data_IF_372484598459
#
_entry.id   IF_372484598459
#
_cell.length_a   1.000
_cell.length_b   1.000
_cell.length_c   1.000
_cell.angle_alpha   90.00
_cell.angle_beta   90.00
_cell.angle_gamma   90.00
#
_symmetry.space_group_name_H-M   'P 1'
#
loop_
_entity.id
_entity.type
_entity.pdbx_description
1 polymer ?
#
# COMPACT_ATOMS: atom_id res chain seq x y z
N UNK A 1 -63.78 2.63 -12.18
CA UNK A 1 -63.23 2.90 -10.83
C UNK A 1 -61.81 3.46 -11.50
N UNK A 2 -61.89 4.87 -11.25
CA UNK A 2 -60.97 5.63 -11.74
C UNK A 2 -60.32 6.21 -10.52
N UNK A 3 -59.16 5.88 -10.27
CA UNK A 3 -58.35 6.63 -8.90
C UNK A 3 -57.94 7.58 -9.04
N UNK A 4 -58.43 8.11 -8.70
CA UNK A 4 -57.61 9.70 -8.76
C UNK A 4 -56.38 10.43 -7.55
N UNK A 5 -55.17 10.67 -8.40
CA UNK A 5 -54.34 10.29 -7.24
C UNK A 5 -54.02 12.41 -6.96
N UNK A 6 -54.62 12.49 -5.77
CA UNK A 6 -54.21 14.17 -5.40
C UNK A 6 -52.40 14.18 -5.06
N UNK A 7 -52.31 14.73 -5.60
CA UNK A 7 -50.52 15.23 -5.57
C UNK A 7 -50.66 16.73 -4.97
N UNK A 8 -50.30 16.61 -3.65
CA UNK A 8 -50.11 17.73 -3.14
C UNK A 8 -48.95 18.30 -3.64
N UNK A 9 -49.25 20.02 -3.68
CA UNK A 9 -47.92 20.81 -4.07
C UNK A 9 -46.66 20.58 -3.22
N UNK A 10 -45.27 20.94 -4.29
CA UNK A 10 -43.81 20.87 -2.87
C UNK A 10 -44.16 21.50 -1.97
N UNK A 11 -43.53 21.49 -0.96
CA UNK A 11 -42.62 22.37 -0.04
C UNK A 11 -42.05 23.64 -0.88
N UNK A 12 -42.54 25.35 -0.71
CA UNK A 12 -41.47 26.21 -1.31
C UNK A 12 -40.18 26.18 -0.17
N UNK A 13 -40.00 25.52 0.50
CA UNK A 13 -38.71 25.64 0.97
C UNK A 13 -37.39 24.28 0.56
N UNK A 14 -38.06 23.64 -0.05
CA UNK A 14 -37.32 22.46 -0.68
C UNK A 14 -37.01 23.26 -2.19
N UNK A 15 -37.43 23.89 -2.59
CA UNK A 15 -37.02 24.92 -3.96
C UNK A 15 -35.87 25.94 -3.94
N UNK A 16 -35.79 26.30 -2.99
CA UNK A 16 -34.84 27.44 -1.97
C UNK A 16 -33.50 26.98 -2.15
N UNK A 17 -33.85 25.40 -1.27
CA UNK A 17 -32.33 24.73 -0.91
C UNK A 17 -31.08 24.09 -2.35
N UNK A 18 -32.36 24.18 -3.33
CA UNK A 18 -32.18 23.11 -4.52
C UNK A 18 -31.79 24.39 -5.59
N UNK A 19 -32.43 25.93 -5.64
CA UNK A 19 -31.80 26.97 -6.06
C UNK A 19 -30.40 27.32 -5.94
N UNK A 20 -29.70 27.04 -4.46
CA UNK A 20 -28.48 27.43 -4.03
C UNK A 20 -27.35 26.51 -4.33
N UNK A 21 -27.97 25.45 -4.67
CA UNK A 21 -26.93 23.93 -5.01
C UNK A 21 -26.66 24.28 -6.73
N UNK A 22 -27.27 25.06 -7.39
CA UNK A 22 -27.14 25.02 -8.91
C UNK A 22 -26.56 26.14 -9.20
N UNK A 23 -25.59 27.05 -8.11
CA UNK A 23 -25.61 28.63 -8.17
C UNK A 23 -24.33 28.31 -7.97
N UNK A 24 -23.51 27.50 -7.32
CA UNK A 24 -21.88 27.10 -7.50
C UNK A 24 -21.33 27.92 -6.67
N UNK A 25 -21.90 29.20 -5.77
CA UNK A 25 -21.32 29.78 -4.92
C UNK A 25 -21.01 29.31 -3.80
N UNK A 26 -19.77 29.46 -3.27
CA UNK A 26 -18.86 28.99 -1.92
C UNK A 26 -19.38 29.59 -0.97
N UNK A 27 -20.01 29.31 0.48
CA UNK A 27 -20.30 30.04 1.90
C UNK A 27 -19.30 31.27 2.14
N UNK A 28 -19.50 32.38 1.67
CA UNK A 28 -18.26 33.64 2.48
C UNK A 28 -17.91 33.49 3.75
N UNK A 29 -17.00 32.99 4.24
CA UNK A 29 -15.89 33.08 4.92
C UNK A 29 -16.44 34.56 6.14
N UNK A 30 -17.41 34.26 7.12
CA UNK A 30 -17.77 35.19 7.81
C UNK A 30 -16.03 35.57 8.49
N UNK A 31 -15.78 36.82 8.55
CA UNK A 31 -14.51 37.47 9.55
C UNK A 31 -15.13 37.45 10.82
N UNK A 32 -14.11 36.77 11.63
CA UNK A 32 -14.74 37.08 13.11
C UNK A 32 -13.54 37.80 13.84
N UNK A 33 -13.62 38.92 14.05
CA UNK A 33 -12.82 39.70 14.76
C UNK A 33 -13.37 39.41 16.27
N UNK A 34 -12.78 38.55 16.81
CA UNK A 34 -12.55 38.36 18.55
C UNK A 34 -10.84 38.21 18.76
N UNK A 35 -10.44 39.03 18.66
CA UNK A 35 -8.85 39.20 19.71
C UNK A 35 -9.28 39.34 21.13
N UNK A 36 -9.46 38.18 21.93
CA UNK A 36 -9.11 37.65 22.93
C UNK A 36 -7.72 36.74 23.54
N UNK A 37 -6.56 36.89 23.68
CA UNK A 37 -5.84 37.08 24.31
C UNK A 37 -6.10 35.67 25.54
N UNK A 38 -6.01 34.71 25.25
CA UNK A 38 -6.21 33.66 26.40
C UNK A 38 -4.39 33.52 26.96
N UNK A 39 -4.72 33.92 27.97
CA UNK A 39 -3.48 33.91 29.49
C UNK A 39 -3.70 32.56 29.66
N UNK A 40 -2.34 31.77 29.40
CA UNK A 40 -2.24 30.53 29.68
C UNK A 40 -2.81 30.42 31.43
N UNK A 41 -3.16 29.15 31.40
CA UNK A 41 -3.00 29.16 32.88
C UNK A 41 -1.97 28.02 33.05
N UNK A 42 -1.86 28.32 34.33
CA UNK A 42 -0.85 26.87 34.59
C UNK A 42 -0.92 26.02 34.79
N UNK A 43 -0.16 24.70 34.08
CA UNK A 43 -0.60 23.55 34.65
C UNK A 43 -0.63 22.73 35.47
N UNK A 44 -1.94 22.12 36.06
CA UNK A 44 -1.57 21.27 37.33
C UNK A 44 -0.55 20.25 37.27
N UNK A 45 0.06 20.33 38.48
CA UNK A 45 1.36 19.19 38.95
C UNK A 45 1.08 17.53 39.13
N UNK A 46 1.92 16.74 38.51
CA UNK A 46 1.14 15.60 38.55
C UNK A 46 1.11 14.95 39.51
N UNK A 47 0.70 14.10 40.10
CA UNK A 47 0.57 13.52 41.40
C UNK A 47 1.62 12.56 41.73
N UNK A 48 2.01 12.27 43.20
CA UNK A 48 3.10 11.68 43.25
C UNK A 48 2.80 10.30 42.80
N UNK A 49 4.12 9.49 42.77
CA UNK A 49 3.90 7.82 42.26
C UNK A 49 3.70 6.94 43.48
N UNK A 50 2.71 5.93 43.32
CA UNK A 50 2.39 5.14 44.28
C UNK A 50 3.89 4.26 44.82
N UNK A 51 4.13 4.35 46.59
CA UNK A 51 5.06 3.57 46.91
C UNK A 51 5.01 2.35 47.00
N UNK A 52 5.98 1.66 46.35
CA UNK A 52 5.94 -0.13 45.80
C UNK A 52 6.23 -0.37 47.29
N UNK A 53 5.20 -1.76 47.88
CA UNK A 53 5.50 -2.18 48.58
C UNK A 53 6.45 -3.39 48.38
N UNK A 54 7.80 -3.74 48.74
CA UNK A 54 8.76 -4.77 48.96
C UNK A 54 8.08 -5.96 49.23
N UNK A 55 7.11 -6.64 48.25
CA UNK A 55 6.68 -8.25 48.48
C UNK A 55 8.05 -9.03 48.72
N UNK A 56 7.96 -9.91 49.72
CA UNK A 56 8.68 -11.40 50.39
C UNK A 56 9.18 -11.91 49.13
N UNK A 57 10.17 -12.53 48.51
CA UNK A 57 10.05 -13.43 47.60
C UNK A 57 10.18 -14.61 48.14
N UNK A 58 8.95 -15.32 47.22
CA UNK A 58 9.25 -16.84 47.84
C UNK A 58 10.12 -17.72 46.85
N UNK A 59 11.01 -18.92 47.42
CA UNK A 59 11.91 -19.36 46.59
C UNK A 59 10.65 -20.68 45.33
N UNK A 60 11.71 -20.45 44.34
CA UNK A 60 11.23 -21.46 43.36
C UNK A 60 11.61 -23.23 43.79
N UNK A 61 10.24 -24.23 43.59
CA UNK A 61 11.09 -25.24 43.37
C UNK A 61 12.15 -26.16 42.73
N UNK A 62 12.91 -26.89 43.51
CA UNK A 62 13.75 -27.13 42.58
C UNK A 62 13.26 -28.42 41.43
N UNK A 63 14.03 -28.20 40.05
CA UNK A 63 13.24 -28.74 38.72
C UNK A 63 14.33 -30.48 39.32
N UNK A 64 13.49 -31.08 38.85
CA UNK A 64 13.91 -32.23 39.06
C UNK A 64 14.12 -33.15 37.62
N UNK A 65 16.03 -33.22 37.18
CA UNK A 65 16.56 -33.94 36.55
C UNK A 65 15.83 -35.03 35.35
N UNK A 66 15.79 -35.00 34.32
CA UNK A 66 15.55 -35.38 32.97
C UNK A 66 17.05 -36.32 32.61
N UNK A 67 16.28 -37.94 32.27
CA UNK A 67 17.67 -38.64 31.98
C UNK A 67 17.95 -38.37 30.59
N UNK A 68 19.31 -37.91 30.60
CA UNK A 68 20.47 -37.56 29.09
C UNK A 68 20.16 -39.10 28.17
N UNK A 69 19.97 -38.88 27.05
CA UNK A 69 19.79 -39.77 25.80
C UNK A 69 21.05 -38.95 25.27
N UNK A 70 21.24 -40.14 24.95
CA UNK A 70 22.45 -40.26 24.15
C UNK A 70 22.60 -40.05 22.13
N UNK A 71 23.07 -39.37 21.58
CA UNK A 71 22.96 -39.30 20.03
C UNK A 71 23.88 -40.67 19.46
N UNK A 72 23.47 -41.46 18.53
CA UNK A 72 23.94 -42.61 17.68
C UNK A 72 25.29 -42.32 17.20
N UNK A 73 26.19 -42.56 17.15
CA UNK A 73 26.93 -42.55 15.93
C UNK A 73 27.24 -42.25 14.68
N UNK A 74 27.74 -41.70 13.68
CA UNK A 74 27.94 -41.45 12.03
C UNK A 74 28.42 -42.36 11.91
N UNK A 75 28.07 -43.49 10.86
CA UNK A 75 28.68 -44.31 10.08
C UNK A 75 29.62 -43.43 9.19
N UNK A 76 30.64 -44.55 9.06
CA UNK A 76 31.75 -43.98 8.13
C UNK A 76 31.68 -45.04 6.59
N UNK A 77 30.64 -44.07 5.82
CA UNK A 77 31.08 -44.85 4.27
C UNK A 77 31.98 -44.19 3.81
N UNK A 78 33.23 -46.04 3.14
CA UNK A 78 33.90 -45.29 2.25
C UNK A 78 33.79 -44.75 0.58
N UNK A 79 34.57 -43.79 0.16
CA UNK A 79 34.89 -43.61 -0.83
C UNK A 79 35.74 -44.46 -1.72
N UNK A 80 35.06 -44.76 -2.95
CA UNK A 80 36.00 -45.34 -4.14
C UNK A 80 36.57 -44.32 -5.05
N UNK A 81 37.60 -44.06 -5.71
CA UNK A 81 38.11 -43.31 -6.56
C UNK A 81 37.20 -43.32 -8.11
N UNK A 82 36.85 -42.24 -8.31
CA UNK A 82 36.47 -42.31 -9.80
C UNK A 82 37.03 -41.17 -10.31
N UNK A 83 37.85 -42.16 -11.92
CA UNK A 83 38.36 -41.63 -12.34
C UNK A 83 37.70 -40.61 -13.50
N UNK A 84 37.64 -39.52 -13.57
CA UNK A 84 37.32 -38.10 -13.92
C UNK A 84 37.99 -38.13 -15.33
N UNK A 85 37.45 -38.19 -16.47
CA UNK A 85 37.86 -38.17 -17.73
C UNK A 85 37.79 -36.50 -18.55
N UNK A 86 38.70 -35.94 -18.78
CA UNK A 86 38.79 -34.37 -18.98
C UNK A 86 38.14 -34.14 -19.98
N UNK A 87 36.52 -33.67 -20.15
CA UNK A 87 35.95 -32.89 -21.16
C UNK A 87 36.62 -31.33 -21.50
N UNK A 88 36.96 -31.04 -22.71
CA UNK A 88 36.87 -29.61 -22.94
C UNK A 88 35.93 -28.68 -23.04
N UNK A 89 35.14 -28.42 -22.49
CA UNK A 89 33.85 -27.78 -21.91
C UNK A 89 33.82 -26.13 -22.74
N UNK A 90 33.11 -26.23 -23.76
CA UNK A 90 33.00 -25.34 -24.92
C UNK A 90 32.09 -24.12 -23.86
N UNK A 91 32.30 -22.84 -23.14
CA UNK A 91 31.67 -21.98 -22.11
C UNK A 91 30.42 -22.30 -23.02
N UNK A 92 29.29 -22.70 -22.28
CA UNK A 92 28.18 -21.92 -22.76
C UNK A 92 27.69 -20.34 -22.86
N UNK A 93 27.58 -20.03 -24.07
CA UNK A 93 26.81 -19.09 -24.48
C UNK A 93 25.89 -18.56 -23.56
N UNK A 94 25.88 -18.00 -22.50
CA UNK A 94 24.67 -17.76 -21.67
C UNK A 94 23.14 -16.97 -22.07
N UNK A 95 22.60 -16.95 -22.08
CA UNK A 95 21.17 -16.14 -22.59
C UNK A 95 21.04 -15.11 -22.56
N UNK A 96 21.25 -13.78 -23.40
CA UNK A 96 21.40 -12.67 -22.85
C UNK A 96 20.36 -12.41 -22.26
N UNK A 97 20.06 -12.54 -21.21
CA UNK A 97 18.76 -12.04 -20.28
C UNK A 97 18.66 -10.16 -20.59
N UNK A 98 17.41 -10.34 -21.43
CA UNK A 98 17.25 -8.62 -21.62
C UNK A 98 16.59 -8.23 -20.29
N UNK A 99 17.54 -7.67 -20.29
CA UNK A 99 17.42 -7.19 -18.49
C UNK A 99 16.29 -5.89 -18.62
N UNK A 100 14.80 -6.63 -18.35
CA UNK A 100 13.48 -5.32 -18.65
C UNK A 100 14.34 -4.25 -18.36
N UNK A 101 13.24 -3.59 -19.64
CA UNK A 101 13.74 -2.26 -19.80
C UNK A 101 12.87 -1.50 -19.18
N UNK A 102 13.73 -0.47 -18.25
CA UNK A 102 13.12 0.06 -16.74
C UNK A 102 12.44 1.51 -17.54
N UNK A 103 12.89 2.16 -19.22
CA UNK A 103 12.26 3.14 -19.60
C UNK A 103 10.37 2.77 -19.91
N UNK A 104 9.86 4.09 -19.66
CA UNK A 104 8.63 3.86 -20.60
C UNK A 104 8.77 4.09 -22.07
N UNK A 105 7.81 2.96 -22.28
CA UNK A 105 8.04 2.48 -23.88
C UNK A 105 7.50 4.14 -24.45
N UNK A 106 7.58 4.01 -25.99
CA UNK A 106 6.90 5.10 -26.52
C UNK A 106 5.66 5.13 -26.79
N UNK A 107 4.71 3.98 -26.68
CA UNK A 107 3.75 4.07 -26.42
C UNK A 107 2.92 3.81 -24.84
N UNK A 108 3.63 3.58 -23.90
CA UNK A 108 3.22 4.19 -22.45
C UNK A 108 3.15 5.53 -22.35
N UNK A 109 1.86 5.70 -21.84
CA UNK A 109 1.40 7.14 -21.04
C UNK A 109 1.63 7.03 -19.41
N UNK A 110 2.32 8.27 -19.17
CA UNK A 110 2.53 7.94 -17.76
C UNK A 110 1.62 9.62 -17.45
N UNK A 111 0.91 9.23 -16.18
CA UNK A 111 0.13 10.55 -14.96
C UNK A 111 0.30 9.88 -13.82
N UNK A 112 0.85 11.53 -13.51
CA UNK A 112 0.85 11.49 -11.99
C UNK A 112 -0.09 11.65 -11.48
N UNK A 113 -0.07 10.89 -10.24
CA UNK A 113 -1.41 10.10 -9.49
C UNK A 113 -1.32 11.72 -8.20
N UNK A 114 -0.01 11.48 -7.74
CA UNK A 114 0.50 11.94 -5.98
C UNK A 114 1.81 12.43 -6.06
N UNK A 115 1.71 13.66 -5.33
CA UNK A 115 3.40 14.01 -4.87
C UNK A 115 3.51 14.57 -3.22
N UNK A 116 4.37 14.53 -2.72
CA UNK A 116 4.76 15.38 -1.51
C UNK A 116 5.47 16.79 -1.77
N UNK A 117 4.56 17.98 -1.67
CA UNK A 117 5.84 18.95 -1.92
C UNK A 117 6.83 19.15 -1.13
N UNK A 118 6.77 18.41 0.19
CA UNK A 118 7.98 18.85 0.52
C UNK A 118 9.72 18.11 0.66
N UNK A 119 8.99 16.89 -0.45
CA UNK A 119 9.83 16.09 -0.63
C UNK A 119 10.30 16.80 -1.97
N UNK A 120 10.20 17.73 -2.57
CA UNK A 120 10.68 18.48 -4.00
C UNK A 120 11.89 18.85 -3.78
N UNK A 121 12.10 19.91 -2.11
CA UNK A 121 13.54 20.42 -2.54
C UNK A 121 14.60 19.60 -2.23
N UNK A 122 14.30 17.98 -1.70
CA UNK A 122 15.68 17.13 -1.87
C UNK A 122 15.79 16.43 -3.05
N UNK A 123 14.07 15.87 -3.92
CA UNK A 123 14.54 15.77 -5.32
C UNK A 123 15.55 16.90 -5.89
N UNK A 124 15.04 18.38 -5.77
CA UNK A 124 16.10 18.74 -6.51
C UNK A 124 17.51 19.09 -6.07
N UNK A 125 17.47 18.57 -4.86
CA UNK A 125 19.28 18.56 -4.48
C UNK A 125 20.17 17.46 -4.96
N UNK A 126 19.40 16.28 -5.22
CA UNK A 126 20.16 15.23 -6.13
C UNK A 126 21.05 15.67 -7.50
N UNK A 127 22.18 15.57 -7.77
CA UNK A 127 22.60 16.21 -8.54
C UNK A 127 22.17 15.59 -10.08
N UNK A 128 22.03 14.16 -9.96
CA UNK A 128 21.78 13.83 -11.39
C UNK A 128 20.21 14.00 -11.55
N UNK A 129 19.74 14.38 -11.01
CA UNK A 129 18.15 14.93 -11.06
C UNK A 129 18.18 16.01 -11.72
N UNK A 130 19.16 17.20 -10.62
CA UNK A 130 18.78 18.44 -11.04
C UNK A 130 19.87 18.79 -12.78
N UNK A 131 20.32 18.09 -13.42
CA UNK A 131 21.45 18.01 -14.42
C UNK A 131 20.27 17.49 -15.46
N UNK A 132 19.28 16.94 -14.58
CA UNK A 132 18.29 16.27 -16.12
C UNK A 132 17.13 17.57 -16.02
N UNK A 133 16.98 18.03 -14.90
CA UNK A 133 15.59 19.06 -14.94
C UNK A 133 16.38 20.51 -15.44
N UNK A 134 17.33 20.88 -15.39
CA UNK A 134 18.16 22.08 -16.20
C UNK A 134 17.95 21.40 -17.64
N UNK A 135 18.40 20.62 -18.05
CA UNK A 135 18.38 20.52 -19.14
C UNK A 135 16.93 20.09 -20.05
N UNK A 136 15.73 19.70 -19.27
CA UNK A 136 14.83 20.08 -19.81
C UNK A 136 14.19 21.06 -19.83
N UNK A 137 14.47 21.73 -19.04
CA UNK A 137 13.93 23.11 -18.88
C UNK A 137 14.55 24.34 -19.86
N UNK A 138 16.06 24.04 -20.37
CA UNK A 138 16.54 24.47 -21.58
C UNK A 138 15.95 24.29 -22.66
N UNK A 139 15.44 23.18 -23.11
CA UNK A 139 14.60 22.14 -23.89
C UNK A 139 13.02 22.98 -24.10
N UNK A 140 12.65 22.88 -22.82
CA UNK A 140 11.09 23.35 -23.11
C UNK A 140 11.22 24.94 -23.51
N UNK A 141 12.18 25.72 -22.79
CA UNK A 141 12.10 27.58 -23.36
C UNK A 141 12.41 27.26 -24.79
N UNK A 142 12.48 26.57 -25.65
CA UNK A 142 12.65 26.76 -26.94
C UNK A 142 12.01 26.51 -27.84
N UNK A 143 10.14 26.04 -26.84
CA UNK A 143 9.28 25.67 -27.60
C UNK A 143 8.25 26.56 -27.00
N UNK A 144 8.23 27.43 -27.03
CA UNK A 144 7.49 28.70 -26.01
C UNK A 144 5.90 28.82 -26.89
N UNK A 145 5.00 28.74 -26.38
CA UNK A 145 3.23 28.79 -26.63
C UNK A 145 2.94 30.05 -25.19
N UNK A 146 2.91 31.02 -25.72
CA UNK A 146 2.54 32.45 -24.67
C UNK A 146 0.98 32.23 -24.45
N UNK A 147 1.11 30.95 -23.48
CA UNK A 147 -0.10 30.73 -22.59
C UNK A 147 0.11 31.19 -21.47
N UNK A 148 -0.54 32.74 -21.12
CA UNK A 148 -0.60 33.62 -20.26
C UNK A 148 -2.11 33.49 -19.31
N UNK A 149 -2.63 32.69 -18.68
CA UNK A 149 -3.24 32.29 -18.68
C UNK A 149 -3.56 31.43 -17.13
N UNK A 150 -2.29 31.28 -16.34
CA UNK A 150 -2.31 30.25 -15.28
C UNK A 150 -2.02 31.14 -13.98
N UNK A 151 -3.64 31.61 -13.14
CA UNK A 151 -3.20 32.36 -12.17
C UNK A 151 -3.31 31.17 -10.83
N UNK A 152 -2.81 29.81 -10.79
CA UNK A 152 -2.53 28.87 -9.99
C UNK A 152 -1.18 29.06 -9.03
N UNK A 153 -1.03 28.84 -8.11
CA UNK A 153 0.63 29.11 -7.25
C UNK A 153 1.40 28.88 -7.83
N UNK A 154 2.25 29.20 -8.57
CA UNK A 154 3.63 28.87 -9.37
C UNK A 154 4.35 28.07 -9.29
N UNK A 155 4.55 28.19 -7.62
CA UNK A 155 5.41 27.29 -7.33
C UNK A 155 4.65 25.96 -7.48
N UNK A 156 3.62 25.70 -6.88
CA UNK A 156 3.22 24.16 -7.14
C UNK A 156 3.06 23.89 -8.58
N UNK A 157 2.79 24.52 -9.86
CA UNK A 157 2.77 24.38 -11.25
C UNK A 157 4.57 23.76 -11.38
N UNK A 158 5.25 24.42 -10.64
CA UNK A 158 6.86 24.02 -10.63
C UNK A 158 6.96 22.91 -10.55
N UNK A 159 6.51 22.83 -8.91
CA UNK A 159 7.07 21.23 -8.26
C UNK A 159 6.03 20.20 -9.02
N UNK A 160 4.84 20.03 -9.76
CA UNK A 160 4.47 19.72 -10.51
C UNK A 160 4.85 19.17 -11.53
N UNK A 161 5.55 19.93 -12.20
CA UNK A 161 6.15 19.85 -13.35
C UNK A 161 7.23 19.11 -13.16
N UNK A 162 8.10 19.39 -12.51
CA UNK A 162 9.91 18.71 -11.81
C UNK A 162 9.25 17.56 -11.59
N UNK A 163 8.11 16.64 -10.52
CA UNK A 163 7.74 15.79 -10.46
C UNK A 163 7.45 14.82 -11.42
N UNK A 164 6.29 15.36 -12.32
CA UNK A 164 6.03 15.00 -13.64
C UNK A 164 7.38 14.47 -14.22
N UNK A 165 8.62 15.57 -14.84
CA UNK A 165 9.66 15.45 -15.35
C UNK A 165 10.69 14.29 -14.55
N UNK A 166 10.60 14.59 -13.69
CA UNK A 166 11.75 13.37 -12.89
C UNK A 166 11.28 11.60 -12.89
N UNK A 167 9.66 11.14 -12.97
CA UNK A 167 8.82 10.60 -13.40
C UNK A 167 9.02 10.09 -14.92
N UNK A 168 8.91 11.04 -15.80
CA UNK A 168 9.17 10.32 -17.28
C UNK A 168 10.23 9.94 -17.64
N UNK A 169 11.70 10.58 -17.08
CA UNK A 169 12.55 10.52 -18.13
C UNK A 169 14.21 10.43 -17.25
N UNK A 170 13.61 10.39 -15.17
CA UNK A 170 15.28 9.60 -15.03
C UNK A 170 15.53 8.43 -14.88
N UNK A 171 16.08 8.26 -14.44
CA UNK A 171 16.82 6.72 -14.62
C UNK A 171 16.69 6.04 -13.38
N UNK A 172 15.34 4.80 -13.83
CA UNK A 172 14.49 3.99 -12.64
C UNK A 172 15.34 2.98 -12.34
N UNK A 173 16.11 2.68 -10.91
CA UNK A 173 16.05 1.38 -10.14
C UNK A 173 15.12 0.50 -10.53
N UNK A 174 16.17 -0.73 -10.79
CA UNK A 174 15.11 -2.51 -10.58
C UNK A 174 15.26 -2.47 -8.89
N UNK A 175 13.75 -2.79 -8.70
CA UNK A 175 13.47 -3.47 -7.43
C UNK A 175 14.56 -4.30 -6.73
N UNK A 176 14.62 -5.52 -7.30
CA UNK A 176 15.94 -6.23 -6.69
C UNK A 176 17.32 -5.34 -6.41
N UNK A 177 17.14 -4.05 -6.33
CA UNK A 177 18.86 -3.67 -5.98
C UNK A 177 18.10 -2.42 -4.70
N UNK A 178 17.42 -2.80 -4.26
CA UNK A 178 16.63 -1.74 -2.88
C UNK A 178 18.14 -1.83 -1.87
N UNK A 179 18.64 -3.12 -1.72
CA UNK A 179 19.39 -2.62 -0.87
C UNK A 179 20.83 -2.33 -1.29
N UNK A 180 21.21 -2.26 -2.45
CA UNK A 180 22.51 -1.21 -3.06
C UNK A 180 22.30 0.10 -2.38
N UNK A 181 20.81 0.23 -2.51
CA UNK A 181 20.29 2.24 -2.13
C UNK A 181 20.48 2.47 -0.77
N UNK A 182 19.89 1.77 0.29
CA UNK A 182 20.25 1.67 1.43
C UNK A 182 21.55 1.90 2.08
N UNK A 183 22.12 0.91 1.82
CA UNK A 183 23.70 1.62 1.90
C UNK A 183 24.11 3.13 1.59
N UNK A 184 23.58 3.15 0.86
CA UNK A 184 24.48 4.94 0.53
C UNK A 184 23.70 5.81 1.24
N UNK A 185 22.54 5.57 2.26
CA UNK A 185 21.92 6.59 3.04
C UNK A 185 22.73 6.12 4.54
N UNK A 186 23.55 5.38 4.46
CA UNK A 186 24.50 5.87 5.82
C UNK A 186 25.90 7.01 5.53
N UNK A 187 25.57 7.61 6.15
CA UNK A 187 27.41 8.49 6.21
C UNK A 187 28.67 8.22 7.07
N UNK A 188 29.40 8.79 6.68
CA UNK A 188 30.48 8.26 7.38
C UNK A 188 30.46 8.28 8.70
N UNK A 189 29.72 9.37 9.52
CA UNK A 189 29.39 9.64 10.83
C UNK A 189 28.45 8.92 11.43
N UNK A 190 28.23 7.31 10.59
CA UNK A 190 27.30 6.81 11.39
C UNK A 190 26.03 7.15 11.06
N UNK A 191 25.54 8.54 11.16
CA UNK A 191 24.25 9.15 10.57
C UNK A 191 23.21 8.50 9.55
N UNK A 192 22.05 7.96 9.52
CA UNK A 192 21.50 7.34 8.71
C UNK A 192 20.13 8.39 8.10
N UNK A 193 20.64 8.95 6.43
CA UNK A 193 19.37 9.55 6.39
C UNK A 193 18.96 9.13 4.74
N UNK A 194 17.63 8.64 4.84
CA UNK A 194 16.92 7.48 4.15
C UNK A 194 17.22 7.96 2.57
N UNK A 195 17.87 7.58 1.33
CA UNK A 195 18.05 7.94 0.49
C UNK A 195 16.64 8.34 -0.15
N UNK A 196 17.10 8.82 -0.88
CA UNK A 196 16.06 9.28 -2.36
C UNK A 196 15.88 7.89 -3.61
N UNK A 197 15.19 7.84 -4.17
CA UNK A 197 15.50 6.71 -5.43
C UNK A 197 14.09 6.54 -6.19
N UNK A 198 14.33 6.51 -7.73
CA UNK A 198 13.38 6.20 -8.27
C UNK A 198 13.29 4.84 -8.54
N UNK A 199 11.59 3.87 -8.31
CA UNK A 199 11.76 2.71 -8.85
C UNK A 199 10.87 2.51 -9.96
N UNK A 200 10.61 1.64 -10.84
CA UNK A 200 9.65 1.54 -12.05
C UNK A 200 9.15 -0.72 -11.47
N UNK A 201 8.07 -0.60 -11.75
CA UNK A 201 7.59 -1.95 -11.17
C UNK A 201 6.34 -2.08 -11.30
N UNK A 202 5.50 -2.88 -10.76
CA UNK A 202 3.90 -3.05 -10.27
C UNK A 202 3.36 -2.83 -9.13
N UNK A 203 2.45 -1.69 -8.31
CA UNK A 203 2.11 -1.85 -7.34
C UNK A 203 1.02 -3.27 -7.25
N UNK A 204 0.82 -3.94 -6.11
CA UNK A 204 -0.13 -4.74 -6.01
C UNK A 204 -0.51 -4.10 -4.67
N UNK A 205 -2.25 -4.18 -3.97
CA UNK A 205 -2.86 -4.01 -2.73
C UNK A 205 -3.40 -4.50 -2.35
N UNK A 206 -2.85 -5.07 -1.21
CA UNK A 206 -3.23 -6.69 -0.39
C UNK A 206 -4.61 -5.57 0.37
N UNK A 207 -6.05 -6.65 -0.33
CA UNK A 207 -6.83 -6.35 1.27
C UNK A 207 -7.25 -6.91 2.62
N UNK A 208 -7.70 -5.82 2.73
CA UNK A 208 -7.88 -6.33 4.52
C UNK A 208 -8.72 -7.03 4.67
N UNK A 209 -7.87 -8.03 5.53
CA UNK A 209 -8.43 -9.98 5.31
C UNK A 209 -9.72 -9.49 6.46
N UNK A 210 -10.19 -8.79 7.20
CA UNK A 210 -11.56 -8.62 7.83
C UNK A 210 -12.49 -8.29 6.70
N UNK A 211 -12.29 -7.19 6.32
CA UNK A 211 -13.29 -6.61 4.99
C UNK A 211 -13.21 -7.80 3.93
N UNK A 212 -12.03 -8.49 3.53
CA UNK A 212 -12.29 -9.72 2.86
C UNK A 212 -13.08 -10.27 3.42
N UNK A 213 -13.27 -10.68 4.11
CA UNK A 213 -14.05 -11.80 5.00
C UNK A 213 -15.72 -11.47 5.12
N UNK A 214 -15.98 -10.14 5.23
CA UNK A 214 -17.05 -9.51 5.16
C UNK A 214 -17.60 -9.77 3.85
N UNK A 215 -16.91 -8.98 2.96
CA UNK A 215 -17.19 -9.15 1.44
C UNK A 215 -17.50 -10.16 0.86
N UNK A 216 -17.12 -11.60 1.12
CA UNK A 216 -17.57 -13.06 0.80
C UNK A 216 -18.77 -13.67 1.42
N UNK A 217 -18.73 -13.12 2.83
CA UNK A 217 -19.75 -13.35 3.41
C UNK A 217 -21.34 -13.05 2.80
N UNK A 218 -20.93 -11.58 2.45
CA UNK A 218 -22.05 -10.68 1.68
C UNK A 218 -22.34 -11.36 0.00
N UNK A 219 -21.15 -11.53 -0.19
CA UNK A 219 -21.47 -12.68 -1.74
C UNK A 219 -21.74 -14.14 -1.58
N UNK A 220 -21.78 -14.63 -0.50
CA UNK A 220 -22.05 -16.12 -0.29
C UNK A 220 -23.52 -15.85 -0.07
N UNK A 221 -24.00 -15.28 1.07
CA UNK A 221 -25.20 -15.37 1.75
C UNK A 221 -26.54 -15.82 1.01
N UNK A 222 -26.57 -15.14 -0.45
CA UNK A 222 -28.07 -15.60 -1.37
C UNK A 222 -27.99 -16.98 -1.47
N UNK A 223 -26.93 -17.50 -1.24
CA UNK A 223 -26.81 -19.00 -1.65
C UNK A 223 -26.69 -20.23 -0.13
N UNK A 224 -27.07 -19.41 0.75
CA UNK A 224 -26.97 -19.92 2.03
C UNK A 224 -28.39 -20.58 2.59
N UNK A 225 -29.33 -20.47 2.05
CA UNK A 225 -30.95 -21.27 2.46
C UNK A 225 -31.03 -22.68 1.56
N UNK A 226 -29.91 -22.67 0.17
CA UNK A 226 -29.85 -23.88 -0.47
C UNK A 226 -29.00 -25.08 -0.16
N UNK A 227 -27.88 -24.81 0.69
CA UNK A 227 -27.11 -25.57 1.44
C UNK A 227 -26.67 -25.12 2.92
N UNK A 228 -26.96 -26.06 3.83
CA UNK A 228 -27.09 -26.36 5.25
C UNK A 228 -25.44 -25.98 5.71
N UNK A 229 -24.41 -26.70 5.13
CA UNK A 229 -22.67 -26.80 5.16
C UNK A 229 -22.38 -25.18 5.12
N UNK A 230 -22.95 -24.42 3.80
CA UNK A 230 -22.31 -23.21 3.41
C UNK A 230 -23.11 -22.33 4.63
N UNK A 231 -24.23 -22.74 4.89
CA UNK A 231 -24.73 -21.67 6.29
C UNK A 231 -24.30 -21.87 7.44
N UNK A 232 -23.92 -22.90 8.24
CA UNK A 232 -23.13 -22.92 9.17
C UNK A 232 -21.28 -22.70 8.94
N UNK A 233 -21.05 -22.58 8.31
CA UNK A 233 -19.64 -22.12 7.69
C UNK A 233 -19.65 -20.20 7.81
N UNK A 234 -20.94 -19.86 7.33
CA UNK A 234 -21.06 -18.32 7.04
C UNK A 234 -21.85 -17.90 8.52
N UNK A 235 -21.95 -18.66 9.42
CA UNK A 235 -22.72 -18.39 10.99
C UNK A 235 -21.81 -18.36 11.53
N UNK A 236 -20.99 -19.18 11.34
CA UNK A 236 -19.61 -18.94 12.37
C UNK A 236 -18.54 -18.04 12.05
N UNK A 237 -18.73 -17.37 10.71
CA UNK A 237 -17.79 -16.50 10.18
C UNK A 237 -18.25 -15.44 10.46
N UNK A 238 -19.55 -15.27 10.96
CA UNK A 238 -20.13 -13.79 11.66
C UNK A 238 -19.59 -13.70 13.04
N UNK A 239 -19.87 -14.79 13.72
CA UNK A 239 -19.61 -14.63 14.95
C UNK A 239 -17.81 -13.95 15.36
N UNK A 240 -16.90 -14.20 14.02
CA UNK A 240 -15.76 -13.51 14.48
C UNK A 240 -15.49 -12.26 13.77
N UNK A 241 -16.57 -12.11 12.95
CA UNK A 241 -17.04 -10.38 12.63
C UNK A 241 -17.97 -9.68 13.69
N UNK A 242 -18.26 -10.05 14.11
CA UNK A 242 -19.32 -9.53 15.50
C UNK A 242 -18.55 -9.18 16.90
N UNK A 243 -17.50 -9.82 17.25
CA UNK A 243 -16.29 -9.58 17.94
C UNK A 243 -15.91 -8.22 17.83
N UNK A 244 -16.04 -7.45 18.58
CA UNK A 244 -15.75 -6.02 18.45
C UNK A 244 -14.23 -6.75 19.25
N UNK A 245 -13.30 -5.44 19.00
CA UNK A 245 -12.08 -5.43 19.81
C UNK A 245 -11.12 -6.87 19.99
N UNK A 246 -11.49 -7.81 18.40
CA UNK A 246 -10.40 -8.66 18.35
C UNK A 246 -9.70 -7.90 17.47
N UNK A 247 -8.65 -7.87 18.18
CA UNK A 247 -7.30 -7.72 17.09
C UNK A 247 -7.03 -9.51 16.38
N UNK A 248 -8.32 -9.50 15.38
CA UNK A 248 -8.33 -10.69 14.82
C UNK A 248 -6.84 -10.79 13.89
N UNK A 249 -6.64 -11.69 14.27
CA UNK A 249 -5.42 -12.53 13.43
C UNK A 249 -5.64 -12.69 12.16
N UNK A 250 -4.93 -11.57 11.31
CA UNK A 250 -5.16 -11.61 10.09
C UNK A 250 -5.64 -13.56 9.20
N UNK A 251 -4.81 -14.00 9.87
CA UNK A 251 -4.78 -15.83 9.51
C UNK A 251 -6.65 -16.16 9.85
N UNK A 252 -6.54 -15.89 11.01
CA UNK A 252 -7.81 -16.24 11.15
C UNK A 252 -9.19 -15.63 10.31
N UNK A 253 -9.30 -14.71 9.98
CA UNK A 253 -10.17 -14.29 9.06
C UNK A 253 -9.91 -14.78 7.48
N UNK A 254 -8.39 -14.71 6.89
CA UNK A 254 -8.10 -15.82 5.98
C UNK A 254 -8.73 -17.29 6.10
N UNK A 255 -8.78 -17.97 7.03
CA UNK A 255 -8.83 -19.49 6.91
C UNK A 255 -10.46 -19.69 6.83
N UNK A 256 -11.07 -18.29 7.81
CA UNK A 256 -12.54 -18.40 7.48
C UNK A 256 -12.89 -18.01 5.90
N UNK A 257 -12.35 -17.27 5.59
CA UNK A 257 -12.36 -16.74 3.81
C UNK A 257 -12.34 -17.79 2.97
N UNK A 258 -11.39 -19.07 3.06
CA UNK A 258 -10.97 -20.28 2.25
C UNK A 258 -12.38 -20.74 3.08
N UNK A 259 -12.70 -21.55 4.02
CA UNK A 259 -13.67 -22.46 4.29
C UNK A 259 -15.23 -21.88 3.83
N UNK A 260 -15.24 -21.08 3.43
CA UNK A 260 -16.27 -20.24 2.88
C UNK A 260 -16.51 -20.64 1.34
N UNK A 261 -15.39 -20.42 0.48
CA UNK A 261 -14.71 -20.50 -0.93
C UNK A 261 -15.32 -22.11 -0.87
N UNK A 262 -14.08 -22.62 0.15
CA UNK A 262 -13.91 -24.28 -0.42
C UNK A 262 -15.62 -25.17 -0.18
N UNK A 263 -16.06 -24.11 0.36
CA UNK A 263 -17.80 -25.10 0.70
C UNK A 263 -18.51 -24.43 -0.27
N UNK A 264 -18.65 -23.31 -0.66
CA UNK A 264 -19.50 -22.67 -1.85
C UNK A 264 -18.91 -23.40 -3.63
N UNK A 265 -17.77 -23.51 -3.32
CA UNK A 265 -16.89 -24.32 -4.44
C UNK A 265 -18.10 -25.90 -4.56
N UNK A 266 -18.06 -26.49 -3.60
CA UNK A 266 -19.07 -28.19 -3.54
C UNK A 266 -20.41 -27.99 -3.94
N UNK A 267 -21.14 -26.58 -3.82
CA UNK A 267 -22.28 -26.65 -4.33
C UNK A 267 -23.08 -26.89 -5.40
N UNK A 268 -24.04 -27.89 -5.73
CA UNK A 268 -24.69 -27.62 -7.15
C UNK A 268 -25.43 -26.41 -7.28
N UNK A 269 -25.00 -25.43 -8.15
CA UNK A 269 -24.89 -24.22 -8.81
C UNK A 269 -25.35 -23.69 -10.06
N UNK A 270 -26.29 -22.90 -10.07
CA UNK A 270 -26.12 -22.05 -11.61
C UNK A 270 -25.51 -21.16 -11.92
N UNK A 271 -24.14 -21.16 -11.17
CA UNK A 271 -23.49 -19.74 -11.43
C UNK A 271 -22.34 -19.97 -11.56
N UNK A 272 -21.31 -19.08 -12.40
CA UNK A 272 -19.81 -19.39 -12.31
C UNK A 272 -18.88 -19.77 -11.35
N UNK A 273 -18.23 -21.12 -11.55
CA UNK A 273 -17.10 -21.11 -10.53
C UNK A 273 -16.73 -19.99 -9.36
N UNK A 274 -16.28 -19.02 -10.22
CA UNK A 274 -15.51 -17.81 -10.17
C UNK A 274 -16.62 -16.79 -9.39
N UNK A 275 -17.36 -16.53 -9.37
CA UNK A 275 -18.65 -15.69 -8.99
C UNK A 275 -18.60 -15.03 -7.83
N UNK A 276 -17.87 -16.12 -6.57
CA UNK A 276 -17.78 -15.73 -5.74
C UNK A 276 -16.37 -14.88 -5.41
N UNK A 277 -15.44 -15.79 -6.11
CA UNK A 277 -14.32 -14.49 -5.75
C UNK A 277 -14.67 -12.90 -6.55
N UNK A 278 -15.07 -13.04 -7.95
CA UNK A 278 -15.41 -12.16 -8.80
C UNK A 278 -16.32 -10.68 -7.84
N UNK A 279 -17.41 -11.08 -7.21
CA UNK A 279 -17.79 -10.02 -6.38
C UNK A 279 -17.34 -9.85 -4.98
N UNK A 280 -16.57 -10.81 -4.43
CA UNK A 280 -15.82 -10.27 -3.36
C UNK A 280 -14.78 -9.22 -3.49
N UNK A 281 -13.91 -9.75 -4.11
CA UNK A 281 -13.25 -8.64 -5.29
C UNK A 281 -13.38 -7.34 -5.66
N UNK A 282 -14.75 -7.23 -6.24
CA UNK A 282 -15.41 -5.80 -7.02
C UNK A 282 -16.03 -5.02 -5.77
N UNK A 283 -16.56 -5.76 -4.53
CA UNK A 283 -16.72 -5.20 -3.34
C UNK A 283 -15.72 -4.38 -2.80
N UNK A 284 -14.32 -5.15 -2.53
CA UNK A 284 -12.98 -4.82 -2.46
C UNK A 284 -12.58 -3.53 -3.08
N UNK A 285 -12.61 -3.49 -3.98
CA UNK A 285 -12.17 -2.62 -5.09
C UNK A 285 -12.94 -0.88 -4.70
N UNK A 286 -14.54 -1.55 -4.68
CA UNK A 286 -15.47 -0.31 -4.63
C UNK A 286 -15.19 0.29 -3.56
N UNK A 287 -15.20 -0.19 -1.99
CA UNK A 287 -15.05 -0.02 -1.08
C UNK A 287 -13.68 0.71 -1.08
N UNK A 288 -12.69 0.38 -1.36
CA UNK A 288 -11.14 0.69 -1.85
C UNK A 288 -10.78 -0.11 -0.15
N UNK A 289 -10.80 -1.31 -0.05
CA UNK A 289 -10.76 -2.11 1.19
C UNK A 289 -8.72 -2.75 1.36
N UNK A 290 -8.19 -1.92 1.07
CA UNK A 290 -6.67 -2.05 1.27
C UNK A 290 -6.34 -1.95 2.70
N UNK A 291 -5.11 -2.87 2.45
CA UNK A 291 -4.99 -2.87 4.08
C UNK A 291 -3.78 -1.69 4.47
N UNK A 292 -3.77 -1.33 5.93
CA UNK A 292 -3.43 -0.16 6.35
C UNK A 292 -3.14 -0.51 7.63
N UNK A 293 -1.68 0.43 7.55
CA UNK A 293 -1.34 0.63 8.61
C UNK A 293 -0.51 2.01 9.58
N UNK A 294 -0.23 1.85 10.73
CA UNK A 294 0.23 2.85 11.28
C UNK A 294 1.81 2.95 11.38
N UNK A 295 2.87 3.51 10.20
CA UNK A 295 3.96 3.41 10.08
C UNK A 295 4.75 4.77 9.61
N UNK A 296 5.80 5.09 9.97
CA UNK A 296 6.30 6.67 10.12
C UNK A 296 5.64 7.61 11.18
N UNK A 297 4.82 7.19 11.59
CA UNK A 297 3.74 8.19 12.51
C UNK A 297 2.88 8.51 11.92
N UNK A 298 2.28 8.30 11.04
CA UNK A 298 1.02 8.44 10.05
C UNK A 298 0.37 6.80 9.87
N UNK A 299 -1.20 6.71 9.51
CA UNK A 299 -1.82 6.37 8.36
C UNK A 299 -1.46 6.02 7.15
N UNK A 300 -1.15 4.68 6.92
CA UNK A 300 -0.63 4.61 5.28
C UNK A 300 -1.15 3.50 4.97
N UNK A 301 -1.60 3.36 3.49
CA UNK A 301 -1.86 2.32 2.74
C UNK A 301 -0.59 1.38 2.27
N UNK A 302 -0.90 -0.24 2.93
CA UNK A 302 0.03 -0.92 2.90
C UNK A 302 -0.10 -1.37 1.00
N UNK A 303 1.40 -1.56 0.34
CA UNK A 303 1.31 -1.81 -0.87
C UNK A 303 2.04 -2.90 -1.07
N UNK A 304 2.57 -3.62 -2.26
CA UNK A 304 3.76 -4.27 -2.69
C UNK A 304 3.97 -3.79 -3.79
N UNK A 305 5.72 -3.13 -4.25
CA UNK A 305 6.28 -3.09 -5.38
C UNK A 305 6.70 -4.33 -5.73
N UNK A 306 6.14 -4.82 -6.95
CA UNK A 306 6.49 -6.01 -7.80
C UNK A 306 7.58 -5.62 -8.94
N UNK A 307 8.91 -6.71 -9.20
CA UNK A 307 9.48 -6.16 -10.22
C UNK A 307 9.18 -6.35 -11.32
N UNK A 308 7.97 -7.60 -11.59
CA UNK A 308 7.05 -7.82 -12.93
C UNK A 308 6.11 -8.28 -12.41
N UNK A 309 5.21 -8.78 -13.45
CA UNK A 309 3.54 -8.81 -13.53
C UNK A 309 3.42 -10.45 -12.58
N UNK A 310 4.42 -11.22 -13.01
CA UNK A 310 4.63 -12.45 -12.10
C UNK A 310 4.89 -12.20 -10.92
N UNK A 311 5.71 -11.37 -10.46
CA UNK A 311 6.13 -11.56 -9.15
C UNK A 311 5.35 -11.90 -7.84
N UNK A 312 5.75 -12.67 -7.00
CA UNK A 312 4.46 -12.16 -5.68
C UNK A 312 5.38 -12.11 -4.69
N UNK A 313 7.61 -12.14 -4.79
CA UNK A 313 7.57 -11.10 -3.95
C UNK A 313 7.72 -9.69 -4.03
N UNK A 314 7.92 -8.99 -2.91
CA UNK A 314 7.93 -7.81 -3.44
C UNK A 314 8.07 -6.54 -1.97
N UNK A 315 8.79 -5.46 -2.20
CA UNK A 315 9.21 -4.68 -0.87
C UNK A 315 8.09 -3.90 -0.61
N UNK A 316 7.49 -4.22 0.74
CA UNK A 316 6.62 -3.50 1.53
C UNK A 316 6.79 -1.74 0.93
N UNK A 317 5.69 -1.58 0.71
CA UNK A 317 5.47 -0.06 -0.15
C UNK A 317 4.70 0.86 0.14
N UNK A 318 4.73 1.58 1.85
CA UNK A 318 3.74 2.69 2.07
C UNK A 318 3.50 4.02 1.42
N UNK A 319 2.33 3.83 1.01
CA UNK A 319 1.69 4.87 0.39
C UNK A 319 1.01 6.20 1.47
N UNK A 320 0.75 7.13 2.00
CA UNK A 320 0.05 8.08 2.56
C UNK A 320 -1.36 7.91 2.44
N UNK A 321 -2.31 7.87 3.27
CA UNK A 321 -3.60 7.73 3.57
C UNK A 321 -4.91 8.35 2.78
N UNK A 322 -4.16 9.53 2.57
CA UNK A 322 -4.83 10.41 1.43
C UNK A 322 -5.05 10.32 -0.01
N UNK A 323 -3.80 9.64 -0.90
CA UNK A 323 -4.18 8.71 -1.42
C UNK A 323 -5.10 8.10 -1.97
N UNK A 324 -5.82 7.21 -0.68
CA UNK A 324 -6.79 6.07 -1.34
C UNK A 324 -7.97 6.92 -1.79
N UNK A 325 -8.26 8.41 -2.14
CA UNK A 325 -9.71 8.69 -3.20
C UNK A 325 -8.78 9.00 -4.40
N UNK A 326 -7.68 8.86 -4.94
CA UNK A 326 -7.06 9.34 -6.05
C UNK A 326 -6.57 7.94 -6.66
N UNK A 327 -6.14 6.88 -5.82
CA UNK A 327 -5.90 5.74 -6.41
C UNK A 327 -7.02 5.11 -7.54
N UNK A 328 -6.31 4.93 -8.55
CA UNK A 328 -7.37 4.11 -9.63
C UNK A 328 -7.79 2.67 -8.63
N UNK A 329 -9.24 2.50 -9.43
CA UNK A 329 -10.02 1.07 -8.91
C UNK A 329 -9.14 -0.22 -9.30
N UNK A 330 -8.26 -0.17 -9.27
CA UNK A 330 -7.03 -1.74 -9.68
C UNK A 330 -6.45 -2.40 -8.20
N UNK A 331 -6.91 -3.33 -8.51
CA UNK A 331 -5.58 -3.89 -7.40
C UNK A 331 -3.97 -4.11 -7.53
N UNK A 332 -3.99 -3.95 -9.17
CA UNK A 332 -2.60 -4.49 -9.49
C UNK A 332 -2.51 -3.05 -10.71
N UNK A 333 -1.45 -2.09 -10.90
CA UNK A 333 -0.89 -1.46 -12.39
C UNK A 333 0.65 -0.98 -12.24
N UNK A 334 0.92 -0.98 -13.50
CA UNK A 334 2.10 -0.32 -13.91
C UNK A 334 2.63 0.85 -12.98
N UNK A 335 3.55 1.12 -12.33
CA UNK A 335 3.78 2.70 -11.67
C UNK A 335 5.58 3.05 -11.96
N UNK A 336 5.58 4.14 -11.91
CA UNK A 336 6.93 4.80 -11.88
C UNK A 336 6.87 5.81 -10.73
N UNK A 337 7.48 5.30 -9.02
CA UNK A 337 7.09 5.63 -8.06
C UNK A 337 8.64 6.92 -7.74
N UNK A 338 8.71 7.59 -6.84
CA UNK A 338 9.73 8.11 -6.14
C UNK A 338 9.66 7.83 -4.28
N UNK A 339 10.57 6.62 -4.16
CA UNK A 339 10.29 7.21 -2.81
C UNK A 339 11.64 6.96 -1.61
N UNK A 340 11.53 6.95 -0.66
CA UNK A 340 12.60 6.84 0.53
C UNK A 340 12.89 5.44 0.89
N UNK A 341 14.12 4.52 0.44
CA UNK A 341 14.18 3.79 1.26
C UNK A 341 14.66 3.70 2.53
N UNK A 342 13.92 2.46 3.40
CA UNK A 342 13.91 2.73 4.94
C UNK A 342 14.10 1.37 5.16
N UNK A 343 14.72 1.12 6.46
CA UNK A 343 14.73 -0.28 6.81
C UNK A 343 13.16 -0.49 7.14
N UNK A 344 12.65 -2.06 7.39
CA UNK A 344 11.55 -2.85 7.65
C UNK A 344 10.68 -2.08 8.73
N UNK A 345 9.88 -1.29 8.29
CA UNK A 345 8.77 -0.59 9.45
C UNK A 345 8.02 -1.24 10.06
N UNK A 346 8.17 -2.77 10.55
CA UNK A 346 6.92 -3.77 10.75
C UNK A 346 8.05 -5.11 10.60
N UNK A 347 8.25 -5.75 11.88
CA UNK A 347 8.50 -6.81 12.45
C UNK A 347 7.80 -7.60 11.58
N UNK A 348 6.18 -8.02 11.32
CA UNK A 348 5.81 -9.17 10.32
C UNK A 348 6.32 -8.79 8.64
N UNK A 349 6.71 -7.89 8.38
CA UNK A 349 7.03 -7.16 7.16
C UNK A 349 8.10 -8.91 6.43
N UNK A 350 8.21 -9.28 5.80
CA UNK A 350 9.37 -10.78 5.15
C UNK A 350 9.85 -10.10 4.68
N UNK A 351 10.39 -8.96 4.43
CA UNK A 351 11.19 -8.12 3.31
C UNK A 351 11.96 -7.36 4.32
N UNK A 352 13.82 -7.22 4.24
CA UNK A 352 14.06 -6.38 5.16
C UNK A 352 14.36 -4.99 5.13
N UNK A 353 13.22 -4.33 4.18
CA UNK A 353 13.62 -3.02 3.57
C UNK A 353 12.13 -2.88 3.69
N UNK A 354 12.24 -1.54 3.87
CA UNK A 354 10.05 -0.95 3.19
C UNK A 354 10.22 0.39 2.41
N UNK A 355 9.59 0.47 1.53
CA UNK A 355 9.67 2.14 0.48
C UNK A 355 8.45 3.09 0.85
N UNK A 356 8.75 4.28 1.59
CA UNK A 356 8.09 5.53 1.57
C UNK A 356 7.84 6.14 0.73
N UNK A 357 6.56 6.18 -0.18
CA UNK A 357 6.78 7.15 -1.32
C UNK A 357 5.71 8.04 -1.71
N UNK A 358 6.95 8.94 -1.88
CA UNK A 358 6.56 10.76 -2.20
C UNK A 358 6.23 11.25 -3.39
N UNK A 359 6.37 10.58 -4.18
CA UNK A 359 5.48 10.49 -6.07
C UNK A 359 5.07 9.69 -6.31
N UNK A 360 3.42 9.54 -7.11
CA UNK A 360 3.83 8.40 -7.42
C UNK A 360 2.79 8.64 -8.82
N UNK A 361 4.06 7.92 -10.20
CA UNK A 361 3.31 8.01 -11.54
C UNK A 361 2.32 6.78 -11.97
N UNK A 362 1.16 6.51 -12.48
CA UNK A 362 0.81 5.37 -13.02
C UNK A 362 1.34 5.30 -14.08
N UNK A 363 1.86 4.04 -14.98
CA UNK A 363 2.07 3.77 -16.37
C UNK A 363 0.70 3.36 -16.97
N UNK A 364 0.05 3.65 -18.51
CA UNK A 364 -0.70 2.10 -18.85
C UNK A 364 -0.60 2.74 -20.63
N UNK A 365 -0.92 1.41 -20.76
CA UNK A 365 -0.90 1.57 -22.59
C UNK A 365 -2.41 1.97 -23.02
N UNK A 366 -2.49 3.16 -23.90
CA UNK A 366 -4.30 2.96 -24.43
C UNK A 366 -4.28 2.22 -25.58
N UNK A 367 -5.15 0.90 -25.66
CA UNK A 367 -5.63 0.00 -26.93
C UNK A 367 -5.90 0.64 -27.75
#
# INVERSE_FOLDING_TARGET
>A
MTVATDSAPPDPQLLRILDRIAAGRPPAATDNPSGYRRRALPAPTPPPPPALAHGRATPPPSARALPSVRPPDPLQDSAAPVVVAAFSSEPPVAPKRSSPSNAIGPDDLLQLLWFDPAAVPRMRRRQTWRNLLDRLEDEQQNHHIDDDALNDDAVDVEDHRDTFELLSHANAHHVGRVDDILTRGRSDDGKFVPPLALFAGHLRFPFDALETLKATISAALPFAAADETLKAVIDNANTVVECPNLVAAPELAHNHTKRIKDAFRRLDRLVSRNYLESQTHRALLEGRHYQRRQVFGDEHIRALLLASDESDDGVPTYLPDTLTKQLPMFERFRVRLIATVQPAASQFERHPLALRVVALGRIWRPA
#
